data_IF_322258120769
#
_entry.id   IF_322258120769
#
_cell.length_a   1.000
_cell.length_b   1.000
_cell.length_c   1.000
_cell.angle_alpha   90.00
_cell.angle_beta   90.00
_cell.angle_gamma   90.00
#
_symmetry.space_group_name_H-M   'P 1'
#
loop_
_entity.id
_entity.type
_entity.pdbx_description
1 polymer ?
#
# COMPACT_ATOMS: atom_id res chain seq x y z
N UNK A 1 -16.41 9.32 -1.92
CA UNK A 1 -15.74 8.37 -1.98
C UNK A 1 -15.99 8.32 -0.47
N UNK A 2 -15.31 7.28 0.26
CA UNK A 2 -15.21 6.72 1.54
C UNK A 2 -13.67 7.89 1.75
N UNK A 3 -13.85 8.47 3.11
CA UNK A 3 -12.42 9.74 3.08
C UNK A 3 -11.79 8.87 4.47
N UNK A 4 -10.07 8.38 4.37
CA UNK A 4 -9.50 8.44 5.61
C UNK A 4 -9.50 8.89 6.59
N UNK A 5 -9.56 8.39 8.00
CA UNK A 5 -9.16 9.44 9.03
C UNK A 5 -7.98 9.99 9.32
N UNK A 6 -8.08 11.25 9.50
CA UNK A 6 -7.10 12.13 10.02
C UNK A 6 -6.28 11.99 11.19
N UNK A 7 -7.14 10.86 12.39
CA UNK A 7 -6.10 11.09 13.43
C UNK A 7 -5.73 9.53 13.30
N UNK A 8 -4.78 9.27 12.50
CA UNK A 8 -3.58 8.78 11.99
C UNK A 8 -2.36 9.40 12.12
N UNK A 9 -0.99 8.52 12.58
CA UNK A 9 0.21 9.43 11.87
C UNK A 9 0.71 9.16 10.87
N UNK A 10 0.62 8.60 10.05
CA UNK A 10 0.61 8.19 8.63
C UNK A 10 -0.60 7.04 8.16
N UNK A 11 -0.27 7.03 6.37
CA UNK A 11 -1.19 6.18 6.07
C UNK A 11 -0.29 5.05 4.83
N UNK A 12 -0.58 3.64 5.43
CA UNK A 12 -0.26 2.32 4.78
C UNK A 12 -0.07 2.33 3.45
N UNK A 13 0.72 2.13 2.85
CA UNK A 13 0.34 1.80 1.63
C UNK A 13 1.33 0.29 1.19
N UNK A 14 -0.08 -0.62 1.12
CA UNK A 14 0.76 -2.22 1.31
C UNK A 14 1.22 -2.03 -0.36
N UNK A 15 2.17 -2.70 -0.53
CA UNK A 15 2.88 -3.09 -1.85
C UNK A 15 1.97 -4.42 -2.17
N UNK A 16 1.89 -4.89 -3.64
CA UNK A 16 1.47 -6.10 -4.23
C UNK A 16 1.64 -7.43 -3.66
N UNK A 17 2.89 -7.70 -2.92
CA UNK A 17 3.29 -8.70 -2.54
C UNK A 17 2.90 -8.79 -0.86
N UNK A 18 2.52 -7.93 -0.38
CA UNK A 18 1.91 -7.97 1.12
C UNK A 18 0.89 -7.92 0.76
N UNK A 19 0.05 -7.46 -0.11
CA UNK A 19 -1.40 -7.46 -0.17
C UNK A 19 -2.05 -8.77 -0.20
N UNK A 20 -1.06 -9.43 -1.29
CA UNK A 20 -1.46 -10.35 -1.93
C UNK A 20 -0.96 -11.75 -0.22
N UNK A 21 -0.13 -11.59 0.52
CA UNK A 21 0.35 -12.45 1.47
C UNK A 21 -0.17 -12.45 2.59
N UNK A 22 -0.62 -11.02 3.29
CA UNK A 22 -1.03 -10.57 4.46
C UNK A 22 -2.34 -9.97 4.49
N UNK A 23 -3.16 -10.24 3.32
CA UNK A 23 -4.73 -9.72 3.46
C UNK A 23 -5.34 -9.95 4.86
N UNK A 24 -4.93 -11.24 5.09
CA UNK A 24 -5.36 -11.56 6.66
C UNK A 24 -5.41 -9.97 7.69
N UNK A 25 -3.90 -9.97 7.75
CA UNK A 25 -3.29 -9.09 8.82
C UNK A 25 -4.35 -7.82 8.52
N UNK A 26 -4.04 -7.21 7.24
CA UNK A 26 -4.78 -5.85 7.00
C UNK A 26 -6.30 -5.68 6.78
N UNK A 27 -7.25 -6.96 7.16
CA UNK A 27 -8.70 -6.65 7.84
C UNK A 27 -8.51 -6.60 9.31
N UNK A 28 -7.81 -6.27 9.69
CA UNK A 28 -7.66 -5.87 11.18
C UNK A 28 -8.27 -4.50 11.50
N UNK A 29 -8.66 -4.18 12.07
CA UNK A 29 -9.18 -2.93 12.53
C UNK A 29 -8.51 -1.94 12.92
N UNK A 30 -7.01 -2.21 13.98
CA UNK A 30 -6.41 -1.87 14.55
C UNK A 30 -5.69 -0.72 13.33
N UNK A 31 -5.26 -1.68 12.33
CA UNK A 31 -4.97 -0.95 11.08
C UNK A 31 -5.63 -0.16 10.40
N UNK A 32 -5.19 1.01 10.69
CA UNK A 32 -6.45 2.63 10.06
C UNK A 32 -5.09 2.98 8.95
N UNK A 33 -6.05 3.98 8.28
CA UNK A 33 -5.30 4.70 7.04
C UNK A 33 -4.93 3.53 5.81
N UNK A 34 -5.51 2.62 5.61
CA UNK A 34 -4.70 1.55 4.22
C UNK A 34 -5.41 2.60 3.06
N UNK A 35 -4.40 2.80 1.81
CA UNK A 35 -4.27 2.88 1.01
C UNK A 35 -4.24 1.52 -0.45
N UNK A 36 -4.91 0.68 -0.81
CA UNK A 36 -4.47 -0.18 -1.56
C UNK A 36 -4.43 0.45 -3.11
N UNK A 37 -3.30 0.46 -3.36
CA UNK A 37 -3.37 1.10 -5.14
C UNK A 37 -3.88 0.21 -5.89
N UNK A 38 -4.75 0.83 -7.03
CA UNK A 38 -5.36 -0.07 -7.79
C UNK A 38 -3.94 -1.41 -8.54
N UNK A 39 -2.93 -1.01 -9.03
CA UNK A 39 -2.05 -1.71 -9.21
C UNK A 39 -1.61 -3.01 -8.37
N UNK A 40 -1.54 -2.97 -6.86
CA UNK A 40 -1.57 -4.06 -6.26
C UNK A 40 -2.65 -4.54 -6.21
N UNK A 41 -4.28 -4.23 -6.21
CA UNK A 41 -5.29 -4.93 -6.50
C UNK A 41 -5.39 -5.72 -7.52
N UNK A 42 -5.04 -5.37 -8.65
CA UNK A 42 -5.17 -5.76 -10.03
C UNK A 42 -4.22 -7.20 -9.84
N UNK A 43 -2.69 -6.85 -9.70
CA UNK A 43 -1.85 -7.93 -8.70
C UNK A 43 -2.39 -9.30 -8.27
N UNK A 44 -3.10 -8.76 -7.10
CA UNK A 44 -3.83 -9.79 -6.33
C UNK A 44 -4.82 -10.30 -7.38
N UNK A 45 -5.42 -9.87 -7.94
CA UNK A 45 -6.72 -10.60 -8.45
C UNK A 45 -5.97 -11.41 -9.56
N UNK A 46 -4.85 -11.34 -10.35
CA UNK A 46 -4.16 -12.26 -11.49
C UNK A 46 -3.54 -13.32 -10.60
N UNK A 47 -2.91 -13.54 -9.74
CA UNK A 47 -2.57 -14.42 -9.14
C UNK A 47 -2.88 -15.17 -8.05
N UNK A 48 -4.39 -14.49 -7.36
CA UNK A 48 -4.94 -15.48 -5.98
C UNK A 48 -6.15 -15.76 -6.60
N UNK A 49 -6.41 -15.11 -7.78
CA UNK A 49 -8.08 -15.04 -7.93
C UNK A 49 -8.85 -14.23 -7.66
N UNK A 50 -10.03 -14.54 -8.23
CA UNK A 50 -11.50 -13.39 -7.78
C UNK A 50 -12.26 -13.82 -6.56
N UNK A 51 -11.52 -14.66 -5.69
CA UNK A 51 -12.05 -14.94 -4.48
C UNK A 51 -11.83 -14.34 -3.44
N UNK A 52 -9.93 -13.94 -3.49
CA UNK A 52 -9.59 -12.74 -2.88
C UNK A 52 -9.33 -11.41 -2.98
N UNK A 53 -9.79 -11.53 -4.41
CA UNK A 53 -10.18 -9.69 -5.61
C UNK A 53 -11.79 -9.42 -4.31
N UNK A 54 -12.47 -10.49 -4.60
CA UNK A 54 -13.86 -10.37 -4.09
C UNK A 54 -13.99 -9.84 -2.08
N UNK A 55 -12.55 -10.79 -1.55
CA UNK A 55 -12.76 -10.22 0.11
C UNK A 55 -12.08 -8.78 0.16
N UNK A 56 -10.80 -8.38 -0.71
CA UNK A 56 -10.63 -6.69 -0.67
C UNK A 56 -11.82 -5.57 -0.83
N UNK A 57 -12.50 -6.40 -2.04
CA UNK A 57 -13.52 -5.91 -2.39
C UNK A 57 -14.60 -5.33 -1.43
N UNK A 58 -15.27 -6.39 -0.73
CA UNK A 58 -15.60 -6.46 0.53
C UNK A 58 -15.35 -5.47 1.84
N UNK A 59 -13.59 -5.50 1.78
CA UNK A 59 -13.14 -4.80 2.61
C UNK A 59 -13.20 -3.45 2.63
N UNK A 60 -12.50 -2.83 1.66
CA UNK A 60 -12.39 -1.48 1.25
C UNK A 60 -14.29 -1.05 1.45
N UNK A 61 -15.75 -2.04 0.77
CA UNK A 61 -16.57 -1.58 1.66
C UNK A 61 -17.66 -1.20 2.49
N UNK A 62 -16.46 -2.22 3.54
CA UNK A 62 -17.50 -2.13 5.01
C UNK A 62 -17.00 -0.38 5.89
N UNK A 63 -18.10 0.13 6.14
CA UNK A 63 -17.53 1.58 6.48
C UNK A 63 -17.20 1.52 7.51
N UNK A 64 -16.69 0.70 8.47
CA UNK A 64 -15.95 0.76 9.55
C UNK A 64 -14.73 0.17 9.81
N UNK A 65 -14.49 -0.02 8.47
CA UNK A 65 -13.05 -0.30 7.97
C UNK A 65 -12.62 1.20 7.56
N UNK A 66 -11.13 1.43 8.22
CA UNK A 66 -10.17 2.89 7.51
C UNK A 66 -9.36 2.65 6.58
N UNK A 67 -10.25 1.97 5.20
CA UNK A 67 -9.36 1.89 4.14
C UNK A 67 -10.09 2.45 2.83
N UNK A 68 -9.08 2.74 1.66
CA UNK A 68 -9.81 3.08 0.24
C UNK A 68 -9.32 2.30 -0.65
N UNK A 69 -9.35 2.31 -1.99
CA UNK A 69 -8.62 2.09 -3.28
C UNK A 69 -8.24 3.14 -4.11
N UNK A 70 -7.07 3.56 -4.23
CA UNK A 70 -6.41 4.68 -5.27
C UNK A 70 -6.16 4.40 -6.45
N UNK A 71 -6.90 4.99 -7.57
CA UNK A 71 -6.56 4.39 -9.21
C UNK A 71 -5.39 5.20 -9.52
N UNK A 72 -4.41 4.87 -9.45
CA UNK A 72 -3.06 5.61 -9.60
C UNK A 72 -2.61 5.12 -11.12
N UNK A 73 -3.34 3.98 -11.59
CA UNK A 73 -3.16 3.99 -13.31
C UNK A 73 -3.70 5.01 -14.15
N UNK A 74 -5.04 5.53 -13.28
CA UNK A 74 -5.76 6.39 -14.11
C UNK A 74 -5.62 7.76 -13.60
N UNK A 75 -4.56 8.33 -12.70
CA UNK A 75 -4.51 9.26 -12.23
C UNK A 75 -2.88 9.78 -12.95
N UNK A 76 -3.28 10.47 -13.91
CA UNK A 76 -2.25 11.26 -14.50
C UNK A 76 -0.97 11.58 -14.05
N UNK A 77 -1.07 12.41 -13.01
CA UNK A 77 0.51 12.57 -12.45
C UNK A 77 0.83 10.97 -11.66
N UNK A 78 0.45 10.45 -11.32
CA UNK A 78 0.82 9.21 -11.05
C UNK A 78 1.17 7.55 -11.72
N UNK A 79 0.55 8.17 -12.88
CA UNK A 79 0.34 6.72 -13.66
C UNK A 79 2.03 6.38 -14.00
N UNK A 80 2.80 5.63 -14.33
CA UNK A 80 4.03 5.32 -14.66
C UNK A 80 3.71 3.81 -15.38
N UNK A 81 4.47 4.47 -16.40
CA UNK A 81 4.64 3.08 -17.26
C UNK A 81 5.32 1.98 -17.88
N UNK A 82 4.98 0.82 -17.80
CA UNK A 82 6.55 -0.42 -17.43
C UNK A 82 7.50 0.23 -18.44
N UNK A 83 8.41 -0.39 -18.46
CA UNK A 83 9.76 -0.02 -19.05
C UNK A 83 10.18 -1.24 -19.73
N UNK A 84 11.13 -1.00 -21.06
CA UNK A 84 11.38 -2.31 -21.80
C UNK A 84 12.43 -2.86 -20.74
N UNK A 85 12.36 -4.00 -20.88
CA UNK A 85 13.01 -5.54 -20.20
C UNK A 85 12.83 -5.45 -18.54
N UNK A 86 11.90 -4.53 -18.21
CA UNK A 86 11.64 -4.66 -16.22
C UNK A 86 10.90 -5.68 -16.20
N UNK A 87 10.73 -6.65 -15.10
CA UNK A 87 10.00 -7.35 -14.74
C UNK A 87 8.50 -7.03 -14.61
N UNK A 88 7.56 -7.90 -14.76
CA UNK A 88 5.82 -7.62 -13.91
C UNK A 88 6.24 -6.84 -12.58
N UNK A 89 6.40 -7.63 -11.52
CA UNK A 89 6.66 -7.70 -10.15
C UNK A 89 7.51 -6.08 -10.07
N UNK A 90 8.34 -6.01 -10.67
CA UNK A 90 9.42 -4.51 -10.43
C UNK A 90 8.82 -3.34 -10.93
N UNK A 91 7.94 -3.49 -11.95
CA UNK A 91 7.19 -2.57 -12.55
C UNK A 91 6.08 -2.46 -11.38
N UNK A 92 5.29 -3.55 -10.94
CA UNK A 92 4.30 -2.80 -9.61
C UNK A 92 4.95 -2.03 -8.44
N UNK A 93 5.65 -2.77 -7.94
CA UNK A 93 6.34 -2.31 -6.70
C UNK A 93 6.74 -0.77 -7.22
N UNK A 94 7.39 -0.06 -8.02
CA UNK A 94 7.95 1.14 -8.87
C UNK A 94 6.59 1.84 -8.75
N UNK A 95 5.53 1.21 -9.67
CA UNK A 95 4.18 1.98 -10.01
C UNK A 95 4.06 2.23 -8.56
N UNK A 96 3.53 1.34 -7.54
CA UNK A 96 3.25 1.74 -5.96
C UNK A 96 3.65 2.64 -5.33
N UNK A 97 4.98 2.92 -5.72
CA UNK A 97 6.02 3.93 -5.03
C UNK A 97 5.91 5.04 -5.72
N UNK A 98 6.28 5.14 -6.85
CA UNK A 98 5.82 6.77 -7.52
C UNK A 98 4.13 6.73 -7.39
N UNK A 99 3.39 5.94 -7.25
CA UNK A 99 1.84 6.49 -6.25
C UNK A 99 1.63 7.22 -4.84
N UNK A 100 2.86 6.47 -4.52
CA UNK A 100 2.62 6.80 -2.40
C UNK A 100 3.39 8.16 -2.83
N UNK A 101 4.64 8.36 -3.21
CA UNK A 101 5.31 9.65 -3.31
C UNK A 101 3.90 10.36 -4.26
N UNK A 102 2.89 10.87 -4.82
CA UNK A 102 2.32 11.43 -5.86
C UNK A 102 0.98 11.84 -4.43
N UNK A 103 0.48 11.03 -4.19
CA UNK A 103 -0.44 10.42 -2.97
C UNK A 103 0.26 11.57 -1.66
N UNK A 104 1.27 11.72 -1.26
CA UNK A 104 2.00 11.82 -0.20
C UNK A 104 1.49 14.08 -0.63
N UNK A 105 2.41 14.10 -1.68
CA UNK A 105 1.86 15.15 -2.31
C UNK A 105 0.80 16.16 -2.46
N UNK A 106 -0.02 15.18 -2.74
CA UNK A 106 -1.72 15.64 -2.86
C UNK A 106 -1.94 16.15 -1.56
N UNK A 107 -1.46 15.58 -0.47
CA UNK A 107 -1.92 15.93 0.78
C UNK A 107 -1.31 17.13 0.87
N UNK A 108 -0.03 17.91 0.46
CA UNK A 108 0.51 18.86 0.43
C UNK A 108 1.95 18.44 1.39
N UNK A 109 2.15 17.75 1.61
CA UNK A 109 3.09 16.77 2.50
C UNK A 109 2.87 16.74 3.88
N UNK A 110 1.75 16.42 4.12
CA UNK A 110 0.89 17.18 5.60
C UNK A 110 0.75 15.82 6.41
N UNK A 111 0.52 14.84 5.79
CA UNK A 111 0.23 12.82 6.15
C UNK A 111 1.60 12.56 5.52
N UNK A 112 2.74 11.73 6.47
CA UNK A 112 3.27 10.11 6.23
C UNK A 112 2.75 9.68 5.45
N UNK A 113 3.73 8.66 4.21
CA UNK A 113 3.24 7.60 4.05
C UNK A 113 4.49 6.66 4.17
N UNK A 114 3.79 5.52 4.55
CA UNK A 114 4.72 4.23 4.36
C UNK A 114 4.29 3.30 3.98
N UNK A 115 5.07 3.19 3.22
CA UNK A 115 4.83 1.80 1.79
C UNK A 115 5.43 0.72 2.93
N UNK A 116 4.64 -0.45 2.26
CA UNK A 116 4.93 -1.66 3.20
C UNK A 116 5.22 -2.61 1.99
N UNK A 117 6.46 -3.25 1.87
CA UNK A 117 7.20 -4.77 0.82
C UNK A 117 7.54 -5.97 1.59
N UNK A 118 7.90 -6.38 0.53
CA UNK A 118 8.61 -7.73 1.12
C UNK A 118 9.88 -7.61 0.02
N UNK A 119 9.74 -7.02 -0.96
CA UNK A 119 11.24 -6.61 -1.54
C UNK A 119 12.29 -5.63 -0.83
N UNK A 120 13.14 -6.28 -0.73
CA UNK A 120 14.38 -5.81 -0.06
C UNK A 120 15.18 -5.00 -1.00
N UNK A 121 15.51 -4.74 -2.24
CA UNK A 121 16.00 -4.11 -3.10
C UNK A 121 15.22 -2.81 -3.11
N UNK A 122 13.62 -2.63 -3.35
CA UNK A 122 12.58 -1.76 -3.20
C UNK A 122 13.13 -0.73 -1.58
N UNK A 123 13.07 -1.49 -0.34
CA UNK A 123 13.91 -0.57 0.83
C UNK A 123 14.89 -0.22 0.92
N UNK A 124 15.79 -0.84 -0.40
CA UNK A 124 17.08 -0.25 -0.22
C UNK A 124 17.30 0.87 -1.22
N UNK A 125 15.85 0.76 -2.46
CA UNK A 125 16.20 1.81 -3.04
C UNK A 125 15.40 3.18 -2.69
N UNK A 126 14.40 3.04 -2.41
CA UNK A 126 13.36 3.93 -2.06
C UNK A 126 13.00 4.27 -0.64
N UNK A 127 13.53 3.60 0.95
CA UNK A 127 13.09 3.53 2.00
C UNK A 127 13.65 4.75 2.35
N UNK A 128 14.41 6.03 1.42
CA UNK A 128 14.79 7.24 2.30
C UNK A 128 14.71 8.04 1.15
N UNK A 129 14.69 8.05 -0.32
CA UNK A 129 14.33 8.64 -1.27
C UNK A 129 13.56 10.11 -1.39
N UNK A 130 12.13 9.99 -0.50
CA UNK A 130 11.43 11.08 -0.85
C UNK A 130 11.17 11.50 0.44
N UNK A 131 11.53 12.76 1.16
CA UNK A 131 10.93 13.05 2.36
C UNK A 131 9.53 13.20 2.83
N UNK A 132 8.98 12.51 3.63
CA UNK A 132 7.81 11.93 4.16
C UNK A 132 6.92 10.64 3.71
N UNK A 133 8.02 9.98 2.38
CA UNK A 133 7.31 8.75 1.98
C UNK A 133 8.13 7.62 2.13
N UNK A 134 8.31 6.90 3.22
CA UNK A 134 9.01 5.86 3.92
C UNK A 134 8.57 4.05 3.13
N UNK A 135 9.85 3.39 2.68
CA UNK A 135 9.35 2.38 2.01
C UNK A 135 10.25 1.41 3.34
N UNK A 136 9.47 0.43 3.75
CA UNK A 136 9.90 -0.50 4.99
C UNK A 136 9.30 -1.91 4.63
N UNK A 137 10.27 -2.81 5.47
CA UNK A 137 9.58 -4.43 5.25
C UNK A 137 7.95 -3.90 6.28
N UNK A 138 7.28 -5.11 5.63
CA UNK A 138 6.22 -5.33 6.78
C UNK A 138 6.14 -5.70 7.79
N UNK A 139 7.87 -6.34 8.33
CA UNK A 139 7.26 -7.03 9.33
C UNK A 139 7.98 -6.21 10.77
N UNK A 140 9.20 -4.87 9.76
CA UNK A 140 9.51 -3.64 10.46
C UNK A 140 8.11 -2.86 10.90
N UNK A 141 6.95 -2.82 9.87
CA UNK A 141 6.47 -1.81 10.15
C UNK A 141 5.54 -2.75 11.29
N UNK A 142 5.29 -3.65 11.27
CA UNK A 142 4.08 -4.50 12.36
C UNK A 142 5.24 -4.35 14.00
N UNK A 143 6.15 -4.44 13.91
CA UNK A 143 7.93 -4.90 15.31
C UNK A 143 7.21 -3.48 15.50
N UNK A 144 7.26 -1.94 14.65
CA UNK A 144 7.45 -0.81 15.18
C UNK A 144 6.17 0.06 15.46
N UNK A 145 4.86 0.14 14.51
CA UNK A 145 3.87 0.70 15.21
C UNK A 145 2.54 -0.59 15.31
N UNK A 146 2.97 -1.90 15.93
CA UNK A 146 2.31 -2.66 16.81
C UNK A 146 2.61 -3.83 17.54
N UNK A 147 3.69 -3.39 18.32
CA UNK A 147 4.35 -3.98 19.35
C UNK A 147 3.29 -5.20 19.77
N UNK A 148 2.47 -4.82 20.60
CA UNK A 148 1.36 -5.68 20.90
C UNK A 148 0.75 -7.21 20.10
N UNK A 149 1.50 -7.01 19.04
CA UNK A 149 1.03 -8.41 18.03
C UNK A 149 2.13 -9.15 19.02
N UNK A 150 2.89 -9.08 19.50
CA UNK A 150 3.88 -10.15 20.46
C UNK A 150 3.71 -10.73 21.29
N UNK A 151 2.40 -10.38 21.45
CA UNK A 151 1.25 -11.05 23.19
C UNK A 151 0.35 -12.31 22.46
N UNK A 152 0.49 -12.68 21.33
CA UNK A 152 -0.91 -13.64 20.84
C UNK A 152 0.04 -15.20 20.37
#
# INVERSE_FOLDING_TARGET
GKLLSDDVTHYVVPDWKVLQDYLEILEFPELKGLVFMQTACQAMQQQRGRRQHNKLRNLVRDARRDCIVFFNEFQLLSYLPRERGESLEKWQTRSIYNASVWYYNHFSGQMPIVMVTEDEEAVQLFGSETEGVFVISFKNYLDNFWPDLKAA
#
